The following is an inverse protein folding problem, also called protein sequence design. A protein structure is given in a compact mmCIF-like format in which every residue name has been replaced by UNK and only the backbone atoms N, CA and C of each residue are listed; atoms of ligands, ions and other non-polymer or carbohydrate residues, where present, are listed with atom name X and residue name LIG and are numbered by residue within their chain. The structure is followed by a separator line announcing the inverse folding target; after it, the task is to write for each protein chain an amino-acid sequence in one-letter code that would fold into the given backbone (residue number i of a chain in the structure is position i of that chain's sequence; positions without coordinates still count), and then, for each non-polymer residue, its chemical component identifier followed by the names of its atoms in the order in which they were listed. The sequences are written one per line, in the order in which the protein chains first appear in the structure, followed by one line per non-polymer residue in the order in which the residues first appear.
data_IF_873486090640
#
_entry.id   IF_873486090640
#
_cell.length_a   1.000
_cell.length_b   1.000
_cell.length_c   1.000
_cell.angle_alpha   90.00
_cell.angle_beta   90.00
_cell.angle_gamma   90.00
#
_symmetry.space_group_name_H-M   'P 1'
#
loop_
_entity.id
_entity.type
_entity.pdbx_description
1 polymer ?
#
# COMPACT_ATOMS: atom_id res chain seq x y z
N UNK A 1 10.37 -33.73 14.16
CA UNK A 1 11.26 -32.74 13.22
C UNK A 1 11.18 -32.46 11.67
N UNK A 2 10.13 -33.16 10.84
CA UNK A 2 9.66 -32.94 9.46
C UNK A 2 8.82 -31.03 9.24
N UNK A 3 7.73 -31.37 10.67
CA UNK A 3 7.40 -30.51 10.16
C UNK A 3 7.43 -28.63 10.23
N UNK A 4 8.57 -28.45 10.66
CA UNK A 4 9.36 -27.08 10.97
C UNK A 4 10.00 -26.51 9.54
N UNK A 5 10.38 -27.18 8.57
CA UNK A 5 11.77 -27.02 7.83
C UNK A 5 10.03 -27.27 6.68
N UNK A 6 9.36 -28.19 6.96
CA UNK A 6 8.24 -27.84 5.50
C UNK A 6 7.40 -26.43 5.99
N UNK A 7 6.98 -26.02 6.84
CA UNK A 7 6.31 -24.97 7.15
C UNK A 7 7.03 -24.13 6.95
N UNK A 8 8.58 -23.81 7.26
CA UNK A 8 9.66 -22.00 6.71
C UNK A 8 9.59 -22.48 5.36
N UNK A 9 9.41 -23.58 4.03
CA UNK A 9 9.25 -23.74 3.07
C UNK A 9 8.33 -22.94 2.64
N UNK A 10 6.74 -23.75 3.17
CA UNK A 10 5.73 -23.04 2.59
C UNK A 10 5.77 -21.17 3.05
N UNK A 11 6.20 -20.83 3.98
CA UNK A 11 6.47 -19.28 4.31
C UNK A 11 6.86 -18.78 3.29
N UNK A 12 8.61 -19.52 3.20
CA UNK A 12 9.00 -18.69 1.75
C UNK A 12 8.21 -18.94 0.47
N UNK A 13 7.50 -19.55 0.22
CA UNK A 13 6.81 -20.44 -1.02
C UNK A 13 4.85 -18.92 -1.22
N UNK A 14 5.16 -18.71 0.11
CA UNK A 14 4.30 -17.59 0.03
C UNK A 14 4.17 -16.14 0.38
N UNK A 15 5.26 -15.98 0.49
CA UNK A 15 5.84 -14.47 0.47
C UNK A 15 6.61 -14.30 -0.89
N UNK A 16 7.02 -15.19 -2.04
CA UNK A 16 7.44 -15.31 -3.50
C UNK A 16 5.71 -14.63 -4.21
N UNK A 17 4.64 -15.70 -3.82
CA UNK A 17 3.79 -15.99 -4.47
C UNK A 17 3.38 -14.17 -4.27
N UNK A 18 3.04 -13.84 -2.72
CA UNK A 18 2.60 -12.38 -2.75
C UNK A 18 3.24 -11.47 -3.81
N UNK A 19 5.12 -11.50 -3.49
CA UNK A 19 5.74 -10.38 -3.97
C UNK A 19 5.50 -10.64 -5.64
N UNK A 20 5.53 -12.07 -6.30
CA UNK A 20 5.23 -12.19 -7.21
C UNK A 20 3.69 -11.60 -8.04
N UNK A 21 2.82 -11.40 -7.23
CA UNK A 21 1.53 -11.12 -7.15
C UNK A 21 1.71 -9.81 -7.31
N UNK A 22 1.99 -8.89 -6.17
CA UNK A 22 2.06 -7.58 -6.03
C UNK A 22 2.83 -6.44 -6.92
N UNK A 23 3.57 -7.32 -7.75
CA UNK A 23 4.79 -7.00 -8.90
C UNK A 23 4.13 -6.97 -10.23
N UNK A 24 2.93 -7.71 -10.16
CA UNK A 24 2.72 -8.09 -11.61
C UNK A 24 1.45 -6.92 -11.52
N UNK A 25 0.68 -7.14 -10.78
CA UNK A 25 -0.52 -6.12 -10.45
C UNK A 25 -0.24 -4.08 -10.31
N UNK A 26 1.21 -4.20 -10.04
CA UNK A 26 1.70 -3.10 -9.85
C UNK A 26 2.01 -2.65 -11.58
N UNK A 27 3.38 -3.17 -12.03
CA UNK A 27 3.63 -3.24 -13.33
C UNK A 27 2.55 -3.18 -14.41
N UNK A 28 1.11 -3.64 -14.31
CA UNK A 28 -0.13 -3.55 -15.11
C UNK A 28 -0.75 -2.47 -14.71
N UNK A 29 -0.88 -1.64 -13.51
CA UNK A 29 -1.07 -0.41 -13.23
C UNK A 29 -0.08 0.68 -13.77
N UNK A 30 1.25 0.33 -13.66
CA UNK A 30 1.97 1.69 -14.54
C UNK A 30 1.92 0.99 -15.43
N UNK A 31 1.68 0.01 -16.54
CA UNK A 31 1.45 0.09 -17.88
C UNK A 31 0.08 1.02 -18.29
N UNK A 32 -0.83 1.25 -17.53
CA UNK A 32 -2.53 1.79 -17.73
C UNK A 32 -1.77 3.46 -17.33
N UNK A 33 -0.92 4.19 -16.43
CA UNK A 33 -0.57 5.42 -16.19
C UNK A 33 0.50 5.39 -17.69
N UNK A 34 1.33 4.62 -17.62
CA UNK A 34 1.74 5.06 -19.22
C UNK A 34 1.45 5.33 -20.11
N UNK A 35 0.18 4.70 -20.79
CA UNK A 35 -1.07 4.88 -21.89
C UNK A 35 -1.47 5.99 -21.93
N UNK A 36 -2.25 6.53 -20.69
CA UNK A 36 -2.98 7.63 -20.58
C UNK A 36 -2.42 8.78 -20.01
N UNK A 37 -1.18 8.46 -19.56
CA UNK A 37 -0.03 9.61 -19.56
C UNK A 37 0.22 10.21 -21.38
N UNK A 38 0.78 9.33 -22.29
CA UNK A 38 1.26 9.68 -23.91
C UNK A 38 -0.07 10.10 -24.01
N UNK A 39 -1.69 10.31 -24.05
CA UNK A 39 -2.66 11.29 -24.49
C UNK A 39 -2.34 12.77 -23.98
N UNK A 40 -2.14 12.45 -22.45
CA UNK A 40 -1.66 13.75 -22.30
C UNK A 40 -0.53 14.51 -22.85
N UNK A 41 0.57 13.64 -22.65
CA UNK A 41 1.86 14.91 -23.26
C UNK A 41 1.47 15.13 -24.98
N UNK A 42 0.64 14.27 -26.15
CA UNK A 42 0.21 14.75 -27.23
C UNK A 42 -0.37 15.56 -27.50
N UNK A 43 -1.73 15.65 -26.19
CA UNK A 43 -2.46 17.13 -26.63
C UNK A 43 -1.56 18.31 -25.43
N UNK A 44 -0.54 18.42 -25.41
CA UNK A 44 0.39 19.41 -24.44
C UNK A 44 -0.50 19.85 -23.25
N UNK A 45 -0.87 19.69 -22.88
CA UNK A 45 -2.19 19.65 -21.45
C UNK A 45 -1.11 19.58 -20.48
N UNK A 46 -0.47 20.71 -20.17
CA UNK A 46 0.54 20.89 -18.90
C UNK A 46 0.04 20.82 -17.49
N UNK A 47 -0.41 21.31 -17.54
CA UNK A 47 -1.99 20.88 -16.01
C UNK A 47 -1.74 19.36 -15.11
N UNK A 48 -2.20 18.44 -16.31
CA UNK A 48 -2.18 16.90 -16.10
C UNK A 48 -1.45 16.34 -15.59
N UNK A 49 0.22 17.22 -15.93
CA UNK A 49 1.40 16.16 -15.64
C UNK A 49 1.65 16.30 -14.27
N UNK A 50 0.62 17.11 -13.12
CA UNK A 50 0.55 16.84 -11.61
C UNK A 50 -0.32 15.56 -11.41
N UNK A 51 -0.92 15.14 -12.19
CA UNK A 51 -2.13 13.97 -12.17
C UNK A 51 -1.44 12.52 -12.48
N UNK A 52 -0.06 12.67 -13.46
CA UNK A 52 0.88 11.59 -13.85
C UNK A 52 1.64 11.53 -12.89
N UNK A 53 2.28 12.45 -12.12
CA UNK A 53 3.05 12.20 -10.98
C UNK A 53 2.78 11.51 -9.32
N UNK A 54 1.04 12.23 -9.53
CA UNK A 54 0.38 11.72 -8.73
C UNK A 54 0.19 9.96 -8.34
N UNK A 55 -0.15 9.48 -9.73
CA UNK A 55 -0.39 8.07 -10.22
C UNK A 55 1.15 7.69 -9.84
N UNK A 56 2.05 7.92 -10.07
CA UNK A 56 3.20 7.02 -9.94
C UNK A 56 3.63 6.87 -8.32
N UNK A 57 3.33 8.26 -7.80
CA UNK A 57 3.44 8.15 -6.15
C UNK A 57 2.27 7.34 -5.71
N UNK A 58 1.01 7.30 -5.91
CA UNK A 58 0.29 6.17 -5.81
C UNK A 58 0.83 4.84 -5.90
N UNK A 59 1.23 4.40 -6.71
CA UNK A 59 2.00 3.01 -7.21
C UNK A 59 3.18 3.18 -6.38
N UNK A 60 4.18 3.99 -5.83
CA UNK A 60 4.90 3.79 -4.52
C UNK A 60 4.51 3.07 -3.19
N UNK A 61 3.56 4.52 -3.06
CA UNK A 61 3.13 3.95 -2.02
C UNK A 61 2.51 2.88 -1.19
N UNK A 62 1.54 2.76 -2.53
CA UNK A 62 1.10 0.56 -2.26
C UNK A 62 2.02 -0.35 -2.68
N UNK A 63 2.60 0.01 -3.21
CA UNK A 63 3.81 -1.32 -3.65
C UNK A 63 5.10 -1.40 -2.59
N UNK A 64 4.97 -0.47 -1.65
CA UNK A 64 6.12 -0.28 -0.66
C UNK A 64 5.47 -1.19 0.37
N UNK A 65 3.96 0.03 0.76
CA UNK A 65 3.42 -0.63 1.79
C UNK A 65 2.98 -2.27 1.67
N UNK A 66 2.87 -2.52 0.84
CA UNK A 66 2.18 -4.16 0.28
C UNK A 66 3.73 -5.05 0.23
N UNK A 67 4.70 -4.92 0.39
CA UNK A 67 6.15 -5.07 0.30
C UNK A 67 6.48 -5.08 1.77
N UNK A 68 6.30 -4.19 2.22
CA UNK A 68 6.25 -4.29 3.88
C UNK A 68 5.54 -5.26 4.92
N UNK A 69 4.20 -5.13 4.26
CA UNK A 69 3.27 -6.09 5.20
C UNK A 69 3.56 -7.68 4.44
N UNK A 70 4.18 -7.96 3.52
CA UNK A 70 4.70 -9.47 3.28
C UNK A 70 5.60 -9.85 3.95
N UNK A 71 6.90 -9.12 3.90
CA UNK A 71 7.93 -8.98 4.43
C UNK A 71 7.44 -9.51 6.21
N UNK A 72 6.83 -8.61 6.71
CA UNK A 72 6.45 -8.53 8.50
C UNK A 72 5.24 -9.26 8.88
N UNK A 73 3.92 -9.51 8.07
CA UNK A 73 2.89 -10.21 8.26
C UNK A 73 2.97 -11.00 7.64
N UNK A 74 3.03 -11.52 6.15
CA UNK A 74 2.46 -12.68 5.64
C UNK A 74 3.40 -14.25 5.81
N UNK A 75 2.24 -15.23 6.00
CA UNK A 75 3.24 -16.52 6.57
C UNK A 75 2.39 -17.80 5.92
N UNK A 76 2.54 -18.96 6.26
CA UNK A 76 1.48 -20.23 6.50
C UNK A 76 0.76 -20.11 6.81
N UNK A 77 -1.35 -20.33 6.83
CA UNK A 77 -1.79 -20.17 5.56
C UNK A 77 -1.69 -18.91 4.81
N UNK A 78 -2.14 -19.03 3.31
CA UNK A 78 -2.53 -17.95 2.00
C UNK A 78 -3.55 -17.94 2.82
N UNK A 79 -4.29 -15.90 2.43
CA UNK A 79 -5.18 -15.84 2.96
C UNK A 79 -5.62 -15.20 1.84
N UNK A 80 -6.60 -16.15 1.07
CA UNK A 80 -7.52 -15.46 -0.14
C UNK A 80 -8.45 -13.91 0.02
N UNK A 81 -8.66 -13.82 1.03
CA UNK A 81 -9.36 -12.05 0.75
C UNK A 81 -8.61 -11.50 0.97
N UNK A 82 -7.13 -11.17 1.44
CA UNK A 82 -6.23 -10.14 1.45
C UNK A 82 -5.71 -9.99 0.28
N UNK A 83 -5.76 -11.38 -0.97
CA UNK A 83 -4.98 -11.26 -1.91
C UNK A 83 -5.92 -10.87 -3.35
N UNK A 84 -7.32 -10.94 -3.26
CA UNK A 84 -8.58 -10.64 -3.87
C UNK A 84 -8.66 -9.52 -3.61
N UNK A 85 -8.33 -8.58 -2.33
CA UNK A 85 -8.63 -7.16 -2.28
C UNK A 85 -7.31 -6.47 -3.05
N UNK A 86 -6.00 -6.99 -2.96
CA UNK A 86 -4.93 -6.02 -3.80
C UNK A 86 -5.48 -6.58 -5.34
N UNK A 87 -6.26 -7.49 -5.71
CA UNK A 87 -6.72 -7.29 -6.81
C UNK A 87 -7.78 -5.99 -7.48
N UNK A 88 -8.38 -6.04 -5.99
CA UNK A 88 -9.49 -5.29 -6.28
C UNK A 88 -9.31 -4.08 -6.01
N UNK A 89 -7.94 -3.07 -5.56
CA UNK A 89 -7.02 -2.23 -5.76
C UNK A 89 -6.51 -2.20 -7.03
N UNK A 90 -6.16 -2.56 -7.01
CA UNK A 90 -5.02 -2.95 -8.85
C UNK A 90 -6.50 -2.08 -9.47
N UNK A 91 -7.80 -2.73 -9.83
CA UNK A 91 -8.42 -2.35 -10.73
C UNK A 91 -8.81 -1.10 -10.20
N UNK A 92 -9.49 -0.65 -9.12
CA UNK A 92 -9.70 0.90 -9.18
C UNK A 92 -8.45 1.61 -9.08
N UNK A 93 -7.16 1.31 -9.21
CA UNK A 93 -5.75 1.84 -9.42
C UNK A 93 -5.80 2.44 -10.93
N UNK A 94 -6.44 1.24 -12.06
CA UNK A 94 -6.29 0.75 -13.30
C UNK A 94 -6.88 1.82 -13.72
N UNK A 95 -8.89 1.96 -13.46
CA UNK A 95 -9.79 2.80 -13.38
C UNK A 95 -9.24 4.18 -13.32
N UNK A 96 -8.39 4.63 -11.66
CA UNK A 96 -8.41 5.98 -11.60
C UNK A 96 -7.51 6.64 -12.67
N UNK A 97 -6.80 5.77 -12.92
CA UNK A 97 -5.34 6.22 -13.90
C UNK A 97 -6.11 6.37 -15.35
N UNK A 98 -6.85 6.09 -15.43
CA UNK A 98 -7.35 5.97 -16.46
C UNK A 98 -8.51 7.12 -17.00
N UNK A 99 -8.71 8.13 -15.89
CA UNK A 99 -9.19 9.13 -15.56
C UNK A 99 -8.73 10.53 -15.09
N UNK A 100 -7.34 10.46 -15.76
CA UNK A 100 -6.47 11.36 -15.79
C UNK A 100 -7.02 12.96 -16.21
N UNK A 101 -7.48 12.94 -17.21
CA UNK A 101 -8.15 14.29 -17.96
C UNK A 101 -9.25 14.61 -17.27
N UNK A 102 -10.10 14.09 -16.19
CA UNK A 102 -11.19 14.00 -15.50
C UNK A 102 -11.00 14.00 -13.70
N UNK A 103 -10.78 15.69 -13.59
CA UNK A 103 -10.80 15.47 -12.23
C UNK A 103 -11.19 15.36 -11.24
N UNK A 104 -12.82 15.39 -11.48
CA UNK A 104 -13.53 15.21 -10.45
C UNK A 104 -14.14 13.28 -10.37
N UNK A 105 -13.41 12.53 -11.34
CA UNK A 105 -13.58 10.74 -11.69
C UNK A 105 -12.16 11.01 -11.19
N UNK A 106 -10.90 11.56 -11.16
CA UNK A 106 -10.22 11.40 -10.61
C UNK A 106 -9.92 11.22 -8.45
N UNK A 107 -10.51 12.23 -8.14
CA UNK A 107 -10.61 12.25 -6.90
C UNK A 107 -11.38 11.66 -6.14
N UNK A 108 -12.80 11.24 -6.86
CA UNK A 108 -13.72 10.49 -6.55
C UNK A 108 -13.01 8.80 -6.74
N UNK A 109 -12.14 8.29 -7.58
CA UNK A 109 -11.96 7.02 -7.70
C UNK A 109 -10.74 6.71 -6.78
N UNK A 110 -10.26 8.04 -6.65
CA UNK A 110 -9.09 7.65 -5.67
C UNK A 110 -9.56 7.82 -4.06
N UNK A 111 -10.78 8.23 -3.99
CA UNK A 111 -11.42 8.48 -2.67
C UNK A 111 -12.01 6.95 -2.37
N UNK A 112 -12.53 5.88 -3.53
CA UNK A 112 -12.89 4.65 -3.55
C UNK A 112 -11.15 3.97 -3.15
N UNK A 113 -10.32 4.01 -3.98
CA UNK A 113 -8.93 3.33 -3.96
C UNK A 113 -8.36 3.43 -2.29
N UNK A 114 -8.52 4.28 -1.90
CA UNK A 114 -7.79 5.04 -0.35
C UNK A 114 -8.94 3.87 0.42
N UNK A 115 -10.69 3.58 0.44
CA UNK A 115 -11.65 3.20 1.44
C UNK A 115 -11.57 1.53 0.71
N UNK A 116 -11.01 1.04 -0.18
CA UNK A 116 -10.32 -0.09 -0.28
C UNK A 116 -9.02 -0.50 0.45
N UNK A 117 -8.41 0.49 0.07
CA UNK A 117 -7.04 0.08 1.34
C UNK A 117 -6.85 0.40 2.36
N UNK A 118 -8.04 1.35 3.12
CA UNK A 118 -8.75 1.24 4.24
C UNK A 118 -9.12 -0.28 5.23
N UNK A 119 -9.84 -0.95 4.29
CA UNK A 119 -10.29 -1.79 4.47
C UNK A 119 -9.55 -2.97 4.38
N UNK A 120 -8.43 -2.67 3.43
CA UNK A 120 -7.31 -4.02 3.72
C UNK A 120 -6.19 -3.64 5.10
N UNK A 121 -6.18 -2.27 5.45
CA UNK A 121 -5.54 -2.50 6.82
C UNK A 121 -6.39 -2.92 7.71
N UNK A 122 -7.30 -2.77 8.01
CA UNK A 122 -8.47 -3.33 9.06
C UNK A 122 -8.60 -4.95 9.09
N UNK A 123 -8.39 -5.64 7.96
CA UNK A 123 -8.13 -6.98 7.95
C UNK A 123 -6.28 -7.19 7.99
N UNK A 124 -5.86 -6.55 7.98
CA UNK A 124 -4.37 -7.12 8.17
C UNK A 124 -4.35 -6.85 9.59
N UNK A 125 -4.91 -5.95 10.65
CA UNK A 125 -5.15 -5.75 11.69
C UNK A 125 -5.09 -7.63 12.59
N UNK A 126 -6.41 -8.09 11.81
CA UNK A 126 -6.79 -9.68 12.30
C UNK A 126 -5.69 -10.53 12.15
N UNK A 127 -4.79 -10.39 11.08
CA UNK A 127 -3.98 -11.43 10.63
C UNK A 127 -2.77 -11.09 12.18
N UNK A 128 -2.41 -9.46 11.87
CA UNK A 128 -1.16 -9.77 13.12
C UNK A 128 -1.79 -10.06 14.45
N UNK A 129 -2.89 -10.00 15.19
CA UNK A 129 -3.53 -10.16 16.28
C UNK A 129 -3.55 -12.07 16.50
N UNK A 130 -3.63 -12.37 15.36
CA UNK A 130 -3.63 -14.04 14.86
C UNK A 130 -1.95 -14.56 15.35
N UNK A 131 -1.32 -13.69 14.67
CA UNK A 131 -0.13 -13.93 15.19
C UNK A 131 0.83 -13.52 16.24
N UNK A 132 0.60 -12.81 16.85
CA UNK A 132 0.89 -12.89 17.99
C UNK A 132 1.09 -13.31 19.25
N UNK A 133 -0.28 -14.39 18.57
CA UNK A 133 -0.29 -15.67 19.98
C UNK A 133 0.67 -16.38 19.32
N UNK A 134 1.35 -16.79 18.11
CA UNK A 134 2.18 -17.69 17.63
C UNK A 134 3.97 -16.97 18.28
N UNK A 135 3.52 -15.61 18.73
CA UNK A 135 5.37 -15.34 18.95
C UNK A 135 6.46 -16.20 19.71
N UNK A 136 7.43 -16.51 19.13
CA UNK A 136 8.19 -16.88 19.28
C UNK A 136 10.13 -16.15 20.19
N UNK A 137 9.35 -15.20 20.75
CA UNK A 137 10.48 -14.43 21.43
C UNK A 137 10.46 -12.63 21.23
N UNK A 138 11.45 -12.31 22.26
CA UNK A 138 11.37 -10.90 22.68
C UNK A 138 11.77 -10.05 21.69
N UNK A 139 12.49 -10.39 20.95
CA UNK A 139 12.88 -9.35 19.40
C UNK A 139 11.48 -9.41 18.93
N UNK A 140 10.63 -10.35 18.63
CA UNK A 140 9.58 -10.85 17.52
C UNK A 140 8.00 -9.91 17.82
N UNK A 141 8.22 -9.98 19.46
CA UNK A 141 7.59 -9.22 20.12
C UNK A 141 7.53 -7.36 19.93
N UNK A 142 8.81 -7.22 20.36
CA UNK A 142 9.22 -5.88 19.69
C UNK A 142 8.74 -5.05 18.45
N UNK A 143 9.26 -6.40 17.18
CA UNK A 143 9.01 -5.85 15.81
C UNK A 143 7.37 -5.83 15.80
N UNK A 144 6.37 -6.69 16.30
CA UNK A 144 5.14 -6.94 16.26
C UNK A 144 4.44 -5.72 17.01
N UNK A 145 4.97 -5.09 17.85
CA UNK A 145 4.44 -4.02 18.62
C UNK A 145 4.44 -2.80 17.31
N UNK A 146 5.76 -2.73 17.07
CA UNK A 146 5.98 -1.29 16.20
C UNK A 146 5.35 -1.49 14.98
N UNK A 147 5.22 -2.63 14.55
CA UNK A 147 4.13 -3.00 12.95
C UNK A 147 2.57 -2.05 13.07
N UNK A 148 1.99 -3.08 14.95
CA UNK A 148 0.98 -2.77 15.04
C UNK A 148 0.72 -1.08 15.28
N UNK A 149 1.93 -0.52 16.05
CA UNK A 149 1.72 1.06 16.15
C UNK A 149 1.49 1.72 15.04
N UNK A 150 2.23 1.38 13.49
CA UNK A 150 1.91 1.78 12.33
C UNK A 150 0.73 1.77 11.62
N UNK A 151 0.32 0.32 12.12
CA UNK A 151 -1.25 0.28 11.24
C UNK A 151 -2.21 0.85 11.98
N UNK A 152 -2.20 1.01 13.29
CA UNK A 152 -3.20 1.94 14.08
C UNK A 152 -3.16 3.48 13.58
N UNK A 153 -1.85 4.09 13.20
CA UNK A 153 -1.32 5.17 12.38
C UNK A 153 -2.15 5.41 11.15
N UNK A 154 -2.08 4.18 10.44
CA UNK A 154 -2.43 3.95 8.81
C UNK A 154 -3.87 4.17 8.88
N UNK A 155 -4.85 3.20 10.03
CA UNK A 155 -6.21 3.26 10.18
C UNK A 155 -6.73 4.38 10.63
N UNK A 156 -6.49 4.87 12.01
CA UNK A 156 -7.24 6.60 12.45
C UNK A 156 -6.66 7.82 12.29
N UNK A 157 -5.21 7.62 11.20
CA UNK A 157 -4.80 9.05 10.95
C UNK A 157 -4.38 9.06 9.39
N UNK A 158 -3.68 8.15 8.55
CA UNK A 158 -3.26 8.30 7.34
C UNK A 158 -4.48 8.69 6.08
N UNK A 159 -5.24 7.29 5.84
CA UNK A 159 -6.03 6.48 5.05
C UNK A 159 -6.84 7.57 5.41
N UNK A 160 -7.63 7.82 6.57
CA UNK A 160 -8.84 8.97 6.91
C UNK A 160 -8.63 9.86 6.09
N UNK A 161 -7.70 10.97 6.68
CA UNK A 161 -7.26 12.12 6.14
C UNK A 161 -6.92 12.47 4.51
N UNK A 162 -6.44 11.46 3.90
CA UNK A 162 -6.12 11.30 2.22
C UNK A 162 -7.63 10.71 1.69
N UNK A 163 -8.58 9.67 2.14
CA UNK A 163 -9.51 9.80 2.08
C UNK A 163 -10.37 10.88 2.02
N UNK A 164 -10.61 11.75 2.73
CA UNK A 164 -11.18 13.13 3.07
C UNK A 164 -10.69 13.87 2.07
N UNK A 165 -9.51 14.36 1.81
CA UNK A 165 -8.87 14.95 0.93
C UNK A 165 -9.09 14.58 -0.36
N UNK A 166 -9.31 13.64 -0.75
CA UNK A 166 -10.03 13.17 -2.12
C UNK A 166 -11.37 13.49 -2.28
N UNK A 167 -12.71 12.88 -0.96
CA UNK A 167 -13.78 12.95 -0.87
C UNK A 167 -14.27 14.31 -0.74
N UNK A 168 -13.65 15.47 -0.39
CA UNK A 168 -13.82 17.05 -0.46
C UNK A 168 -12.92 17.43 -1.60
N UNK A 169 -12.18 17.45 -2.28
CA UNK A 169 -11.67 17.90 -3.52
C UNK A 169 -12.80 17.24 -4.59
N UNK A 170 -13.23 15.91 -4.60
CA UNK A 170 -14.42 15.85 -5.58
C UNK A 170 -15.66 16.18 -5.49
N UNK A 171 -16.32 16.81 -4.10
CA UNK A 171 -17.37 17.25 -3.45
C UNK A 171 -17.15 19.20 -4.39
N UNK A 172 -15.63 19.60 -3.90
CA UNK A 172 -15.28 20.96 -4.32
C UNK A 172 -15.34 21.37 -5.62
N UNK A 173 -14.82 20.20 -6.34
CA UNK A 173 -15.23 20.16 -8.15
C UNK A 173 -16.84 19.54 -8.80
N UNK A 174 -17.26 19.42 -8.34
CA UNK A 174 -18.75 19.33 -8.98
C UNK A 174 -19.45 20.23 -7.78
N UNK A 175 -19.50 20.85 -7.21
CA UNK A 175 -19.78 21.92 -6.59
C UNK A 175 -19.87 23.08 -7.42
N UNK A 176 -18.28 23.09 -7.37
CA UNK A 176 -17.48 24.99 -8.27
C UNK A 176 -17.14 24.60 -9.19
N UNK A 177 -17.82 24.14 -10.42
CA UNK A 177 -16.92 23.54 -11.69
C UNK A 177 -16.49 24.84 -12.36
N UNK A 178 -16.88 26.30 -12.44
CA UNK A 178 -16.22 26.93 -12.96
C UNK A 178 -14.72 27.53 -12.43
N UNK A 179 -14.69 27.17 -10.92
CA UNK A 179 -13.59 27.42 -10.27
C UNK A 179 -12.72 26.41 -10.23
N UNK A 180 -12.95 25.15 -10.32
CA UNK A 180 -11.38 24.32 -10.75
C UNK A 180 -11.48 23.81 -11.70
N UNK A 181 -12.56 24.11 -13.10
CA UNK A 181 -12.34 23.42 -14.17
C UNK A 181 -11.70 24.39 -15.30
N UNK A 182 -12.87 25.53 -15.12
CA UNK A 182 -12.70 26.86 -16.13
C UNK A 182 -11.56 27.51 -15.58
N UNK A 183 -11.28 27.93 -14.24
CA UNK A 183 -9.69 28.43 -13.92
C UNK A 183 -8.32 27.44 -13.29
N UNK A 184 -8.79 26.40 -13.60
CA UNK A 184 -7.69 25.41 -13.32
C UNK A 184 -7.60 25.18 -11.97
N UNK A 185 -7.95 25.74 -10.73
CA UNK A 185 -8.15 25.36 -9.50
C UNK A 185 -7.93 24.35 -8.98
N UNK A 186 -8.33 22.89 -10.07
CA UNK A 186 -7.92 21.63 -9.48
C UNK A 186 -6.18 21.23 -9.38
N UNK A 187 -5.68 21.95 -10.07
CA UNK A 187 -3.81 22.32 -9.77
C UNK A 187 -4.00 22.41 -8.48
N UNK A 188 -4.56 22.83 -7.51
CA UNK A 188 -4.00 23.05 -5.73
C UNK A 188 -4.57 21.99 -5.04
N UNK A 189 -5.53 21.30 -5.87
CA UNK A 189 -6.10 20.20 -5.13
C UNK A 189 -4.98 18.65 -5.08
N UNK A 190 -4.89 18.82 -6.83
CA UNK A 190 -3.68 17.99 -6.87
C UNK A 190 -2.65 17.80 -6.37
N UNK A 191 -1.94 19.12 -6.25
CA UNK A 191 -1.03 19.28 -5.82
C UNK A 191 -1.10 19.26 -4.10
N UNK A 192 -1.95 19.58 -3.52
CA UNK A 192 -2.34 18.81 -2.49
C UNK A 192 -2.26 17.19 -1.50
N UNK A 193 -2.52 16.88 -2.82
CA UNK A 193 -2.74 14.77 -2.82
C UNK A 193 -0.97 14.84 -2.83
N UNK A 194 -0.32 15.37 -3.71
CA UNK A 194 1.03 15.46 -4.27
C UNK A 194 1.36 15.24 -3.14
N UNK A 195 1.34 16.09 -2.33
CA UNK A 195 2.43 16.47 -1.31
C UNK A 195 2.26 15.58 0.27
N UNK A 196 0.56 14.87 0.41
CA UNK A 196 0.50 13.87 1.11
C UNK A 196 0.80 12.87 0.91
N UNK A 197 0.92 12.30 -0.50
CA UNK A 197 2.22 11.03 -1.12
C UNK A 197 2.84 10.69 -0.66
N UNK A 198 3.56 12.32 -0.87
CA UNK A 198 5.13 12.13 -0.84
C UNK A 198 5.06 12.16 0.38
N UNK A 199 4.76 12.60 1.53
CA UNK A 199 5.02 12.95 2.95
C UNK A 199 4.80 11.18 3.29
N UNK A 200 3.56 10.82 3.44
CA UNK A 200 2.80 9.29 3.20
C UNK A 200 4.44 8.45 2.99
N UNK A 201 4.76 8.28 1.83
CA UNK A 201 6.27 7.63 0.74
C UNK A 201 7.33 7.82 1.65
N UNK A 202 7.81 9.04 2.41
CA UNK A 202 8.67 9.81 3.17
C UNK A 202 8.62 8.90 4.73
N UNK A 203 7.87 8.42 5.04
CA UNK A 203 7.12 8.37 5.98
C UNK A 203 7.28 6.43 6.08
N UNK A 204 6.86 5.95 5.08
CA UNK A 204 6.91 4.68 4.49
C UNK A 204 8.60 3.68 4.31
N UNK A 205 9.37 4.86 3.43
CA UNK A 205 10.66 4.69 3.63
C UNK A 205 11.61 4.84 4.68
N UNK A 206 11.28 5.55 5.40
CA UNK A 206 11.91 5.84 7.42
C UNK A 206 11.38 4.98 7.95
N UNK A 207 10.33 4.36 8.00
CA UNK A 207 9.50 3.29 8.97
C UNK A 207 10.40 1.56 8.80
N UNK A 208 10.94 1.37 6.95
CA UNK A 208 11.14 0.15 6.70
C UNK A 208 12.94 0.55 7.05
N UNK A 209 13.71 1.62 6.81
CA UNK A 209 14.65 1.88 7.26
C UNK A 209 15.08 1.61 8.45
N UNK A 210 13.91 1.62 9.40
CA UNK A 210 13.82 1.47 11.20
C UNK A 210 13.60 0.29 11.02
N UNK A 211 13.12 -0.71 10.58
CA UNK A 211 12.04 -2.05 10.99
C UNK A 211 13.35 -3.03 10.55
N UNK A 212 14.22 -2.65 8.93
CA UNK A 212 14.87 -3.81 8.62
C UNK A 212 16.26 -4.19 9.38
N UNK A 213 16.75 -3.87 10.45
CA UNK A 213 17.03 -4.42 11.91
C UNK A 213 16.89 -5.34 12.44
N UNK A 214 15.83 -4.91 12.72
CA UNK A 214 14.79 -5.73 13.71
C UNK A 214 14.00 -7.06 13.11
N UNK A 215 14.29 -6.74 11.47
CA UNK A 215 13.67 -7.91 10.74
C UNK A 215 14.75 -8.87 10.80
N UNK A 216 16.10 -8.47 10.50
CA UNK A 216 17.03 -9.41 10.34
C UNK A 216 17.37 -10.67 12.30
N UNK A 217 16.91 -9.69 12.71
CA UNK A 217 17.48 -9.95 14.30
C UNK A 217 16.55 -10.66 14.70
N UNK A 218 14.88 -10.73 14.26
CA UNK A 218 13.36 -11.89 14.31
C UNK A 218 13.90 -12.80 13.53
N UNK A 219 14.87 -13.08 12.74
CA UNK A 219 15.07 -14.24 11.79
C UNK A 219 15.96 -14.66 11.97
N UNK A 220 17.26 -13.96 12.71
CA UNK A 220 18.06 -14.80 13.29
C UNK A 220 17.82 -15.81 14.70
N UNK A 221 16.62 -14.99 15.42
CA UNK A 221 16.15 -15.69 16.62
C UNK A 221 15.30 -16.87 16.52
N UNK A 222 14.57 -17.16 15.58
CA UNK A 222 13.71 -18.00 14.84
C UNK A 222 14.40 -19.09 14.05
N UNK A 223 15.80 -19.03 13.79
CA UNK A 223 16.65 -20.01 13.04
C UNK A 223 17.32 -20.32 14.29
N UNK A 224 18.24 -19.76 15.25
CA UNK A 224 18.69 -20.18 16.49
C UNK A 224 17.91 -20.96 17.19
N UNK A 225 16.29 -21.17 17.20
CA UNK A 225 15.42 -21.76 18.38
C UNK A 225 15.25 -23.20 17.23
N UNK A 226 15.30 -22.97 16.01
CA UNK A 226 14.98 -24.34 15.25
C UNK A 226 16.26 -25.39 15.39
N UNK A 227 17.80 -24.89 15.64
CA UNK A 227 18.78 -25.33 15.81
C UNK A 227 19.15 -25.77 17.34
N UNK A 228 18.53 -25.46 18.14
CA UNK A 228 18.04 -25.56 19.77
C UNK A 228 17.47 -26.66 19.80
N UNK A 229 16.09 -26.78 19.26
CA UNK A 229 14.94 -28.09 19.28
C UNK A 229 16.11 -29.00 18.74
N UNK A 230 16.52 -29.19 17.63
CA UNK A 230 16.99 -30.48 16.84
C UNK A 230 18.44 -31.29 17.90
N UNK A 231 18.56 -30.31 18.84
CA UNK A 231 19.96 -31.27 20.02
C UNK A 231 19.24 -31.70 21.14
N UNK A 232 17.96 -31.52 21.57
CA UNK A 232 17.35 -32.28 22.28
C UNK A 232 16.42 -33.42 22.21
#
# INVERSE_FOLDING_TARGET
MKFSAARSELDSMVVEIELTLVSIIQGVALTILIENAHAVIAERQLFFWLYVVAGLFIIFVFWSRAVLHILTVIRWPLEFGHNFLYIACALVEAILFAQIGKPASWFGFGGVFIAIGWTLFVYDLRLIYARMRDSAGEASDRLSARVRRDQWLNIALLLPAIFFLNLVSAILIRTWPEVFLAHNAHVWLIAAELVAFAGYLVYVVRFYASLAPLIAEARHEWRGRLDDRDQS
#
